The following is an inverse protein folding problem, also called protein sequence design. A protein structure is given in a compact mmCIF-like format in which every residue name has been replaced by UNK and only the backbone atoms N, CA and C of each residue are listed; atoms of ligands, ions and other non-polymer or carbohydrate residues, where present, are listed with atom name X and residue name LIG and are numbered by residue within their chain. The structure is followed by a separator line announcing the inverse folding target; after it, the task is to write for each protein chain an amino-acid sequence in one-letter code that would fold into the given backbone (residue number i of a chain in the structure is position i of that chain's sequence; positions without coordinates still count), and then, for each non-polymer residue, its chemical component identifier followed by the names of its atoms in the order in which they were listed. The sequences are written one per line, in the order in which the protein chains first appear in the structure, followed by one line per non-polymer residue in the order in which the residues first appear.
data_IF_522792397376
#
_entry.id   IF_522792397376
#
_cell.length_a   1.000
_cell.length_b   1.000
_cell.length_c   1.000
_cell.angle_alpha   90.00
_cell.angle_beta   90.00
_cell.angle_gamma   90.00
#
_symmetry.space_group_name_H-M   'P 1'
#
loop_
_entity.id
_entity.type
_entity.pdbx_description
1 polymer ?
#
# COMPACT_ATOMS: atom_id res chain seq x y z
N UNK A 1 -26.51 -5.89 1.78
CA UNK A 1 -26.48 -5.32 0.40
C UNK A 1 -24.99 -5.70 -0.17
N UNK A 2 -25.03 -6.86 -0.91
CA UNK A 2 -23.74 -7.33 -1.43
C UNK A 2 -23.93 -6.01 -2.89
N UNK A 3 -22.76 -5.35 -2.59
CA UNK A 3 -22.52 -4.75 -3.67
C UNK A 3 -21.95 -5.37 -4.80
N UNK A 4 -22.24 -5.57 -6.31
CA UNK A 4 -22.12 -6.37 -7.03
C UNK A 4 -20.94 -6.33 -7.50
N UNK A 5 -20.17 -5.59 -7.58
CA UNK A 5 -18.55 -5.04 -7.86
C UNK A 5 -17.11 -5.57 -7.03
N UNK A 6 -17.64 -5.49 -5.32
CA UNK A 6 -17.06 -5.09 -4.41
C UNK A 6 -17.24 -5.98 -3.31
N UNK A 7 -16.27 -7.16 -3.31
CA UNK A 7 -15.97 -8.36 -2.29
C UNK A 7 -15.64 -8.31 -1.23
N UNK A 8 -15.54 -8.89 0.24
CA UNK A 8 -15.13 -8.34 1.65
C UNK A 8 -15.19 -9.75 1.81
N UNK A 9 -13.84 -10.06 2.44
CA UNK A 9 -13.03 -11.62 2.93
C UNK A 9 -12.67 -11.19 4.26
N UNK A 10 -12.82 -11.78 5.29
CA UNK A 10 -11.80 -12.27 5.98
C UNK A 10 -10.57 -12.87 5.94
N UNK A 11 -9.86 -12.32 6.13
CA UNK A 11 -8.09 -13.15 5.80
C UNK A 11 -7.36 -13.32 6.88
N UNK A 12 -7.34 -12.81 7.79
CA UNK A 12 -6.69 -13.12 9.08
C UNK A 12 -7.16 -12.24 10.79
N UNK A 13 -6.03 -12.41 11.35
CA UNK A 13 -6.72 -11.82 12.84
C UNK A 13 -5.24 -11.05 13.45
N UNK A 14 -5.53 -10.24 14.40
CA UNK A 14 -4.34 -9.31 14.79
C UNK A 14 -3.81 -10.05 15.86
N UNK A 15 -3.01 -9.70 16.58
CA UNK A 15 -2.37 -10.21 18.13
C UNK A 15 -3.69 -10.41 19.09
N UNK A 16 -4.51 -9.25 19.58
CA UNK A 16 -5.67 -9.45 20.30
C UNK A 16 -6.91 -10.02 19.37
N UNK A 17 -6.77 -10.49 18.23
CA UNK A 17 -7.73 -11.42 17.90
C UNK A 17 -8.84 -10.44 16.86
N UNK A 18 -8.33 -9.25 16.62
CA UNK A 18 -9.14 -8.19 15.41
C UNK A 18 -9.04 -8.86 14.36
N UNK A 19 -10.47 -8.73 13.45
CA UNK A 19 -10.26 -8.75 12.03
C UNK A 19 -9.41 -8.35 10.88
N UNK A 20 -8.56 -8.92 10.19
CA UNK A 20 -7.77 -8.35 8.98
C UNK A 20 -9.34 -8.37 7.73
N UNK A 21 -9.58 -7.69 7.00
CA UNK A 21 -10.01 -7.92 5.83
C UNK A 21 -9.17 -7.58 4.68
N UNK A 22 -9.82 -8.26 3.40
CA UNK A 22 -9.65 -8.34 2.32
C UNK A 22 -11.02 -7.62 1.03
N UNK A 23 -10.45 -6.66 0.69
CA UNK A 23 -11.17 -5.89 -0.22
C UNK A 23 -10.85 -6.28 -1.88
N UNK A 24 -11.76 -6.60 -2.90
CA UNK A 24 -11.32 -6.60 -4.07
C UNK A 24 -12.91 -6.38 -4.92
N UNK A 25 -11.91 -5.05 -5.90
CA UNK A 25 -12.76 -4.85 -6.93
C UNK A 25 -11.99 -5.55 -8.53
N UNK A 26 -12.62 -4.82 -9.31
CA UNK A 26 -12.26 -5.47 -10.61
C UNK A 26 -12.29 -6.91 -10.82
N UNK A 27 -11.91 -7.19 -12.41
CA UNK A 27 -11.91 -8.47 -13.27
C UNK A 27 -10.76 -8.64 -13.85
N UNK A 28 -10.15 -7.57 -14.21
CA UNK A 28 -8.84 -7.36 -15.39
C UNK A 28 -7.26 -8.41 -15.15
N UNK A 29 -6.67 -8.22 -15.90
CA UNK A 29 -5.70 -9.17 -15.29
C UNK A 29 -4.16 -9.08 -15.24
N UNK A 30 -4.00 -7.41 -14.85
CA UNK A 30 -3.43 -6.97 -13.91
C UNK A 30 -3.29 -7.38 -12.45
N UNK A 31 -3.09 -7.49 -11.51
CA UNK A 31 -3.50 -7.61 -10.05
C UNK A 31 -2.57 -6.72 -9.47
N UNK A 32 -2.94 -5.53 -8.57
CA UNK A 32 -2.35 -4.88 -7.39
C UNK A 32 -2.87 -5.27 -6.37
N UNK A 33 -2.03 -5.76 -5.06
CA UNK A 33 -2.41 -5.59 -4.02
C UNK A 33 -2.04 -4.34 -3.11
N UNK A 34 -2.99 -3.77 -2.66
CA UNK A 34 -2.45 -2.43 -1.77
C UNK A 34 -2.68 -2.55 -0.42
N UNK A 35 -1.90 -2.29 0.36
CA UNK A 35 -1.93 -2.52 2.00
C UNK A 35 -2.20 -0.87 2.78
N UNK A 36 -2.76 -0.64 3.86
CA UNK A 36 -2.39 0.80 4.90
C UNK A 36 -2.54 -0.11 6.12
N UNK A 37 -1.87 1.23 6.91
CA UNK A 37 -1.79 1.29 8.20
C UNK A 37 -0.78 0.06 8.82
N UNK A 38 -0.41 -0.27 8.33
CA UNK A 38 0.64 -1.79 8.95
C UNK A 38 1.84 -0.72 10.03
N UNK A 39 1.68 0.45 9.80
CA UNK A 39 2.00 1.29 11.21
C UNK A 39 0.55 1.74 11.46
N UNK A 40 0.36 1.11 13.01
CA UNK A 40 -1.29 1.74 13.41
C UNK A 40 -1.83 2.89 13.37
N UNK A 41 -0.25 3.81 13.56
CA UNK A 41 -0.19 5.50 13.69
C UNK A 41 -0.78 6.14 12.24
N UNK A 42 -0.83 5.69 11.22
CA UNK A 42 -0.42 6.26 9.67
C UNK A 42 -2.15 6.14 9.25
N UNK A 43 -3.21 6.64 9.38
CA UNK A 43 -4.69 6.53 8.82
C UNK A 43 -4.58 6.86 7.99
N UNK A 44 -3.93 7.97 7.12
CA UNK A 44 -4.15 8.85 5.95
C UNK A 44 -4.55 7.93 4.71
N UNK A 45 -4.07 6.80 4.58
CA UNK A 45 -4.10 5.82 3.45
C UNK A 45 -5.43 5.14 3.25
N UNK A 46 -5.70 4.52 5.32
CA UNK A 46 -7.08 4.53 5.01
C UNK A 46 -8.30 4.90 4.73
N UNK A 47 -7.95 5.84 5.04
CA UNK A 47 -8.71 7.01 4.64
C UNK A 47 -9.33 7.02 2.98
N UNK A 48 -8.11 7.40 2.64
CA UNK A 48 -8.02 7.48 0.99
C UNK A 48 -8.46 6.30 0.57
N UNK A 49 -8.73 5.39 0.89
CA UNK A 49 -8.96 3.50 0.57
C UNK A 49 -10.57 3.78 0.33
N UNK A 50 -11.23 4.48 1.50
CA UNK A 50 -12.52 4.47 1.09
C UNK A 50 -13.47 5.76 0.76
N UNK A 51 -12.47 6.22 0.11
CA UNK A 51 -12.72 7.88 -0.90
C UNK A 51 -12.75 6.96 -2.06
N UNK A 52 -11.90 6.14 -1.99
CA UNK A 52 -11.78 5.14 -3.39
C UNK A 52 -12.99 4.48 -3.53
N UNK A 53 -13.15 3.71 -2.68
CA UNK A 53 -14.24 2.66 -2.51
C UNK A 53 -15.66 3.37 -3.37
N UNK A 54 -15.78 4.61 -2.32
CA UNK A 54 -16.81 5.37 -2.61
C UNK A 54 -17.23 5.83 -4.28
N UNK A 55 -15.81 6.55 -4.70
CA UNK A 55 -15.94 6.73 -5.89
C UNK A 55 -15.80 5.58 -6.77
N UNK A 56 -15.67 4.42 -6.71
CA UNK A 56 -15.62 3.13 -7.67
C UNK A 56 -16.98 1.94 -7.64
N UNK A 57 -17.69 2.84 -6.43
CA UNK A 57 -19.06 2.17 -6.70
C UNK A 57 -20.31 3.21 -6.60
N UNK A 58 -19.96 4.40 -6.94
CA UNK A 58 -20.94 5.30 -7.72
C UNK A 58 -21.47 4.78 -8.78
N UNK A 59 -22.43 5.50 -9.40
CA UNK A 59 -22.65 5.47 -10.78
C UNK A 59 -23.25 6.79 -11.17
N UNK A 60 -22.50 7.83 -12.02
CA UNK A 60 -22.41 8.71 -12.70
C UNK A 60 -21.31 9.25 -13.74
N UNK A 61 -21.60 10.55 -13.67
CA UNK A 61 -20.50 10.37 -15.51
C UNK A 61 -18.93 9.57 -15.67
N UNK A 62 -18.25 9.44 -14.30
CA UNK A 62 -17.16 8.85 -14.53
C UNK A 62 -17.60 7.08 -14.61
N UNK A 63 -18.41 6.80 -15.20
CA UNK A 63 -19.18 4.86 -15.10
C UNK A 63 -17.88 4.98 -16.16
N UNK A 64 -17.28 5.50 -17.22
CA UNK A 64 -16.68 4.66 -18.03
C UNK A 64 -15.27 4.36 -17.78
N UNK A 65 -14.92 5.49 -17.31
CA UNK A 65 -13.47 5.31 -16.44
C UNK A 65 -13.23 3.69 -15.25
N UNK A 66 -14.63 3.83 -14.27
CA UNK A 66 -14.59 2.78 -13.20
C UNK A 66 -15.14 1.03 -14.46
N UNK A 67 -15.40 1.77 -15.71
CA UNK A 67 -15.57 0.29 -15.94
C UNK A 67 -13.98 -0.06 -16.87
N UNK A 68 -13.05 0.75 -16.99
CA UNK A 68 -12.47 0.18 -17.92
C UNK A 68 -11.29 -0.12 -16.31
N UNK A 69 -11.41 0.67 -15.71
CA UNK A 69 -10.60 0.40 -14.29
C UNK A 69 -10.99 -0.96 -13.91
N UNK A 70 -12.33 -1.77 -14.21
CA UNK A 70 -12.32 -2.90 -13.66
C UNK A 70 -12.37 -3.93 -14.44
N UNK A 71 -12.10 -3.62 -16.12
CA UNK A 71 -12.04 -4.50 -16.69
C UNK A 71 -10.21 -4.71 -17.02
N UNK A 72 -9.62 -3.71 -16.81
CA UNK A 72 -8.32 -3.60 -16.91
C UNK A 72 -7.49 -4.68 -15.55
N UNK A 73 -8.35 -3.77 -14.44
CA UNK A 73 -7.25 -4.11 -12.86
C UNK A 73 -8.01 -5.04 -12.10
N UNK A 74 -7.58 -5.91 -11.47
CA UNK A 74 -7.95 -6.28 -10.26
C UNK A 74 -7.14 -6.02 -9.10
N UNK A 75 -7.87 -5.17 -8.17
CA UNK A 75 -7.59 -4.66 -7.27
C UNK A 75 -7.90 -5.38 -5.80
N UNK A 76 -7.12 -5.48 -4.90
CA UNK A 76 -6.77 -6.07 -3.74
C UNK A 76 -6.70 -5.14 -2.90
N UNK A 77 -7.32 -5.12 -1.52
CA UNK A 77 -7.28 -3.66 -0.53
C UNK A 77 -7.08 -4.55 1.08
N UNK A 78 -6.27 -4.15 1.32
CA UNK A 78 -5.88 -4.84 3.23
C UNK A 78 -5.98 -3.31 3.67
N UNK A 79 -7.20 -2.65 3.89
CA UNK A 79 -7.36 -1.49 4.76
C UNK A 79 -6.60 -0.91 6.21
N UNK A 80 -6.40 -1.71 6.88
CA UNK A 80 -5.92 -1.97 7.96
C UNK A 80 -5.67 -3.31 8.02
N UNK A 81 -3.63 -3.37 8.41
CA UNK A 81 -3.17 -4.12 8.53
C UNK A 81 -2.83 -4.61 10.49
N UNK A 82 -2.72 -3.41 10.87
CA UNK A 82 -2.42 -3.56 12.10
C UNK A 82 -3.50 -2.52 12.90
N UNK A 83 -4.43 -3.27 13.17
CA UNK A 83 -5.80 -2.96 13.90
C UNK A 83 -5.53 -2.82 15.21
N UNK A 84 -4.27 -3.60 15.94
CA UNK A 84 -4.18 -3.45 17.18
C UNK A 84 -3.33 -1.99 17.57
N UNK A 85 -2.50 -1.68 16.90
CA UNK A 85 -1.97 -0.30 16.75
C UNK A 85 -2.54 0.60 16.30
N UNK A 86 -3.56 0.69 15.62
CA UNK A 86 -4.28 1.27 14.99
C UNK A 86 -5.24 1.73 16.46
N UNK A 87 -6.22 0.91 16.54
CA UNK A 87 -6.72 1.39 18.11
C UNK A 87 -5.71 1.50 19.03
N UNK A 88 -4.65 2.01 19.15
CA UNK A 88 -3.84 2.54 20.45
C UNK A 88 -3.01 3.57 20.05
N UNK A 89 -3.09 3.75 18.61
CA UNK A 89 -2.47 4.90 17.99
C UNK A 89 -0.39 4.61 18.15
N UNK A 90 -0.23 3.44 17.38
CA UNK A 90 1.01 2.99 17.88
C UNK A 90 1.61 2.43 16.51
N UNK A 91 2.47 3.07 16.33
CA UNK A 91 3.62 2.43 14.64
C UNK A 91 3.31 0.40 15.23
N UNK A 92 3.95 0.23 16.26
CA UNK A 92 4.23 -1.45 16.66
C UNK A 92 2.54 -1.89 16.95
N UNK A 93 2.64 -3.44 16.68
CA UNK A 93 1.55 -4.15 17.26
C UNK A 93 1.51 -4.55 18.37
N UNK A 94 0.36 -5.32 18.98
CA UNK A 94 -0.03 -5.50 20.35
C UNK A 94 1.47 -5.89 21.01
N UNK A 95 2.30 -6.65 20.01
CA UNK A 95 3.37 -7.27 20.92
C UNK A 95 4.85 -6.19 20.85
N UNK A 96 4.55 -4.85 20.40
CA UNK A 96 5.79 -4.18 20.36
C UNK A 96 6.29 -4.30 18.98
N UNK A 97 6.27 -5.39 17.99
CA UNK A 97 6.86 -5.38 16.86
C UNK A 97 6.45 -4.49 15.35
N UNK A 98 7.73 -3.92 14.79
CA UNK A 98 6.94 -3.02 13.67
C UNK A 98 7.14 -3.77 12.74
N UNK A 99 5.60 -4.52 12.13
CA UNK A 99 5.40 -5.28 11.52
C UNK A 99 6.20 -4.88 9.84
N UNK A 100 6.77 -3.67 9.64
CA UNK A 100 7.82 -4.14 8.67
C UNK A 100 8.91 -3.73 8.64
N UNK A 101 9.21 -4.75 9.74
CA UNK A 101 10.49 -5.33 10.47
C UNK A 101 10.51 -6.53 10.46
N UNK A 102 9.26 -7.17 10.13
CA UNK A 102 8.95 -8.45 10.05
C UNK A 102 8.76 -9.32 9.24
N UNK A 103 9.33 -8.81 7.96
CA UNK A 103 8.97 -9.73 6.95
C UNK A 103 9.84 -11.30 6.51
N UNK A 104 11.32 -11.42 7.31
CA UNK A 104 11.64 -12.58 7.42
C UNK A 104 11.45 -13.45 8.39
N UNK A 105 10.92 -12.53 9.66
CA UNK A 105 10.87 -13.74 10.70
C UNK A 105 9.38 -14.12 11.33
N UNK A 106 8.56 -13.24 10.45
CA UNK A 106 6.67 -13.53 10.24
C UNK A 106 6.38 -13.82 11.58
N UNK A 107 6.86 -13.07 12.51
CA UNK A 107 6.08 -13.41 14.09
C UNK A 107 5.06 -13.50 14.28
N UNK A 108 4.72 -11.85 13.89
CA UNK A 108 3.36 -11.49 13.85
C UNK A 108 2.47 -12.75 12.82
N UNK A 109 0.94 -12.24 13.27
CA UNK A 109 0.09 -12.94 12.60
C UNK A 109 -0.43 -12.43 11.41
N UNK A 110 -0.12 -10.67 11.92
CA UNK A 110 -0.34 -9.78 10.84
C UNK A 110 0.73 -9.51 9.62
N UNK A 111 1.86 -10.52 9.91
CA UNK A 111 2.70 -10.11 9.03
C UNK A 111 2.76 -11.62 7.97
N UNK A 112 1.95 -12.36 8.36
CA UNK A 112 1.97 -13.99 8.05
C UNK A 112 0.97 -13.88 7.31
N UNK A 113 -0.62 -13.40 7.59
CA UNK A 113 -1.97 -12.82 6.64
C UNK A 113 -1.10 -12.26 5.17
N UNK A 114 -0.03 -10.78 5.45
CA UNK A 114 0.22 -10.52 4.43
C UNK A 114 0.72 -11.36 3.58
N UNK A 115 1.90 -11.96 4.02
CA UNK A 115 2.66 -13.21 3.02
C UNK A 115 1.72 -13.95 2.30
N UNK A 116 0.89 -14.82 3.19
CA UNK A 116 0.51 -15.74 2.38
C UNK A 116 -0.92 -14.95 1.23
N UNK A 117 -1.35 -13.29 1.73
CA UNK A 117 -2.12 -13.05 1.03
C UNK A 117 -1.14 -12.73 -0.53
N UNK A 118 0.50 -12.41 -0.31
CA UNK A 118 1.07 -11.99 -1.64
C UNK A 118 1.18 -13.41 -2.42
N UNK A 119 1.24 -14.62 -1.65
CA UNK A 119 2.00 -15.67 -2.24
C UNK A 119 0.53 -16.45 -3.11
N UNK A 120 -0.47 -16.18 -2.52
CA UNK A 120 -2.09 -16.78 -3.02
C UNK A 120 -2.34 -15.31 -4.31
N UNK A 121 -2.16 -14.53 -4.06
CA UNK A 121 -2.86 -13.46 -5.28
C UNK A 121 -1.65 -13.45 -6.18
N UNK A 122 -0.14 -13.42 -6.18
CA UNK A 122 0.68 -13.36 -6.54
C UNK A 122 0.58 -11.87 -7.69
N UNK A 123 0.80 -10.59 -7.17
CA UNK A 123 0.34 -9.71 -8.06
C UNK A 123 1.30 -9.24 -8.66
N UNK A 124 1.05 -8.81 -9.56
CA UNK A 124 2.11 -7.95 -10.54
C UNK A 124 2.81 -6.28 -9.83
N UNK A 125 2.01 -5.71 -9.12
CA UNK A 125 2.36 -4.83 -8.14
C UNK A 125 2.13 -4.67 -7.31
N UNK A 126 2.76 -4.27 -5.94
CA UNK A 126 2.37 -4.26 -4.35
C UNK A 126 2.47 -2.73 -4.07
N UNK A 127 1.33 -2.16 -3.35
CA UNK A 127 1.89 -0.55 -3.23
C UNK A 127 1.89 -1.12 -1.38
N UNK A 128 2.99 -0.16 -0.63
CA UNK A 128 3.02 -0.58 0.84
C UNK A 128 2.58 1.23 1.05
N UNK A 129 1.22 1.53 1.86
CA UNK A 129 0.80 2.80 1.92
C UNK A 129 1.62 3.25 3.80
N UNK A 130 2.15 4.37 2.99
CA UNK A 130 2.95 5.11 4.98
C UNK A 130 1.91 6.64 4.83
N UNK A 131 2.04 7.22 6.28
CA UNK A 131 2.11 8.31 5.91
C UNK A 131 3.22 8.90 6.54
N UNK A 132 3.93 10.23 5.95
CA UNK A 132 5.15 11.10 5.95
C UNK A 132 5.10 11.79 6.97
N UNK A 133 6.34 12.24 7.77
CA UNK A 133 6.23 12.90 9.10
C UNK A 133 6.54 14.64 7.93
N UNK A 134 5.65 15.01 8.94
CA UNK A 134 5.34 16.88 8.15
C UNK A 134 6.64 17.82 8.16
N UNK A 135 7.77 17.64 8.75
CA UNK A 135 9.38 17.72 8.70
C UNK A 135 9.80 17.39 7.78
N UNK A 136 9.21 16.15 6.32
CA UNK A 136 10.31 16.12 5.26
C UNK A 136 9.63 16.91 4.15
N UNK A 137 10.48 17.56 3.44
CA UNK A 137 10.63 18.41 2.00
C UNK A 137 10.69 17.50 0.83
N UNK A 138 10.28 18.21 0.28
CA UNK A 138 10.77 17.50 -1.45
C UNK A 138 11.97 17.92 -1.88
N UNK A 139 13.07 17.21 -1.39
CA UNK A 139 14.21 17.47 -1.95
C UNK A 139 15.00 18.32 -0.65
N UNK A 140 15.79 18.98 -1.34
CA UNK A 140 16.13 20.81 -0.39
C UNK A 140 15.71 21.01 -0.71
N UNK A 141 14.37 21.44 -0.27
CA UNK A 141 13.35 22.64 -0.29
C UNK A 141 12.66 22.92 0.56
N UNK A 142 12.00 24.20 0.84
CA UNK A 142 11.20 24.64 1.62
C UNK A 142 9.97 24.12 1.70
N UNK A 143 9.59 23.08 0.49
CA UNK A 143 8.21 22.68 0.29
C UNK A 143 8.24 21.18 1.08
N UNK A 144 7.13 21.37 2.11
CA UNK A 144 6.63 20.00 2.64
C UNK A 144 6.06 18.68 1.56
N UNK A 145 6.91 17.62 1.37
CA UNK A 145 6.43 16.15 0.87
C UNK A 145 4.67 15.93 0.61
N UNK A 146 4.62 16.37 -0.01
CA UNK A 146 2.68 15.93 -0.60
C UNK A 146 2.52 14.12 -1.11
N UNK A 147 3.98 13.84 -1.42
CA UNK A 147 3.59 12.82 -2.08
C UNK A 147 5.41 12.04 -2.02
N UNK A 148 5.86 11.37 -1.44
CA UNK A 148 6.96 10.56 -1.22
C UNK A 148 7.17 8.89 -2.06
N UNK A 149 7.59 9.07 -3.18
CA UNK A 149 7.75 7.46 -3.77
C UNK A 149 8.76 6.89 -3.69
N UNK A 150 8.82 5.79 -3.17
CA UNK A 150 9.87 4.69 -3.47
C UNK A 150 9.97 3.38 -4.14
N UNK A 151 11.02 3.24 -4.80
CA UNK A 151 10.84 1.77 -5.79
C UNK A 151 11.89 0.92 -4.82
N UNK A 152 11.75 0.02 -3.61
CA UNK A 152 12.23 -0.68 -2.82
C UNK A 152 13.53 -1.62 -3.59
N UNK A 153 14.37 -1.50 -2.85
CA UNK A 153 15.63 -2.00 -3.17
C UNK A 153 15.47 -3.48 -2.39
N UNK A 154 16.13 -4.08 -2.94
CA UNK A 154 15.91 -5.62 -2.72
C UNK A 154 18.05 -6.74 -2.31
N UNK A 155 18.50 -5.40 -2.13
CA UNK A 155 19.98 -5.76 -2.12
C UNK A 155 20.78 -4.80 -2.08
N UNK A 156 21.66 -4.96 -0.85
CA UNK A 156 22.94 -4.02 -0.37
C UNK A 156 23.30 -2.87 -1.05
N UNK A 157 23.75 -3.41 -2.64
CA UNK A 157 24.30 -3.06 -3.95
C UNK A 157 23.22 -1.88 -4.15
N UNK A 158 22.00 -2.27 -4.07
CA UNK A 158 21.00 -1.19 -5.08
C UNK A 158 20.68 -1.89 -6.12
N UNK A 159 20.90 -3.21 -6.90
CA UNK A 159 21.01 -3.72 -8.23
C UNK A 159 19.72 -3.67 -8.84
N UNK A 160 19.67 -3.05 -10.10
CA UNK A 160 18.14 -3.18 -10.43
C UNK A 160 17.97 -4.65 -11.65
N UNK A 161 16.91 -5.35 -10.78
CA UNK A 161 16.48 -6.49 -11.35
C UNK A 161 15.02 -5.95 -11.92
N UNK A 162 14.85 -7.32 -12.54
CA UNK A 162 13.27 -7.12 -13.27
C UNK A 162 12.42 -6.32 -12.66
N UNK A 163 12.29 -6.85 -11.71
CA UNK A 163 10.39 -6.55 -10.86
C UNK A 163 10.89 -4.77 -10.20
N UNK A 164 12.26 -4.76 -9.84
CA UNK A 164 12.74 -3.01 -9.89
C UNK A 164 12.71 -2.30 -10.60
N UNK A 165 13.00 -2.83 -11.69
CA UNK A 165 12.83 -1.99 -12.90
C UNK A 165 11.55 -1.93 -13.11
N UNK A 166 10.72 -2.16 -13.40
CA UNK A 166 9.22 -2.03 -13.31
C UNK A 166 8.43 -1.55 -12.35
N UNK A 167 9.08 -1.42 -11.01
CA UNK A 167 8.82 -0.61 -10.01
C UNK A 167 9.22 1.00 -10.30
N UNK A 168 10.52 1.22 -10.60
CA UNK A 168 10.79 2.45 -10.99
C UNK A 168 10.19 3.01 -12.15
N UNK A 169 10.14 2.27 -13.21
CA UNK A 169 9.52 2.68 -14.60
C UNK A 169 7.68 3.11 -14.22
N UNK A 170 6.92 2.66 -13.11
CA UNK A 170 5.79 3.03 -12.71
C UNK A 170 5.93 4.19 -11.76
N UNK A 171 6.75 4.61 -10.72
CA UNK A 171 6.97 5.25 -10.20
C UNK A 171 7.21 6.74 -10.61
N UNK A 172 7.92 6.59 -12.16
CA UNK A 172 8.29 7.86 -13.06
C UNK A 172 7.18 8.43 -13.75
N UNK A 173 6.48 7.08 -14.15
CA UNK A 173 4.99 7.58 -14.52
C UNK A 173 4.28 7.81 -13.78
N UNK A 174 4.33 7.95 -12.37
CA UNK A 174 3.17 8.55 -11.41
C UNK A 174 4.12 9.57 -11.14
N UNK A 175 5.44 10.10 -10.79
CA UNK A 175 5.83 11.46 -10.75
C UNK A 175 5.69 12.05 -12.18
N UNK A 176 5.40 11.53 -13.79
CA UNK A 176 5.50 12.56 -14.36
C UNK A 176 3.74 12.98 -14.40
N UNK A 177 2.71 12.25 -13.92
CA UNK A 177 1.39 12.70 -14.19
C UNK A 177 1.40 13.73 -12.94
N UNK A 178 1.70 13.40 -11.64
CA UNK A 178 1.03 13.99 -10.75
C UNK A 178 1.98 15.31 -10.55
N UNK A 179 3.31 15.49 -11.21
CA UNK A 179 4.01 17.02 -11.25
C UNK A 179 2.93 17.93 -11.79
N UNK A 180 2.33 17.23 -13.05
CA UNK A 180 1.65 18.11 -13.25
C UNK A 180 0.42 19.44 -12.08
N UNK A 181 0.27 18.47 -11.06
CA UNK A 181 -1.07 18.66 -9.77
C UNK A 181 -0.37 19.40 -8.97
N UNK A 182 1.29 19.19 -8.13
CA UNK A 182 2.14 18.71 -7.26
C UNK A 182 3.22 19.20 -7.66
N UNK A 183 3.81 20.31 -8.27
CA UNK A 183 4.80 21.02 -8.76
C UNK A 183 6.03 21.05 -7.94
N UNK A 184 7.19 20.03 -7.66
CA UNK A 184 7.97 20.68 -6.89
C UNK A 184 7.28 20.03 -4.89
N UNK A 185 6.75 19.63 -4.63
CA UNK A 185 5.78 18.75 -3.65
C UNK A 185 5.88 17.57 -3.99
N UNK A 186 6.52 16.46 -4.70
CA UNK A 186 6.80 15.13 -4.92
C UNK A 186 8.15 14.75 -4.34
N UNK A 187 8.53 13.59 -3.18
CA UNK A 187 9.85 13.81 -2.68
C UNK A 187 10.51 12.39 -3.69
N UNK A 188 11.52 11.93 -3.43
CA UNK A 188 11.78 10.45 -3.44
C UNK A 188 12.16 9.90 -2.33
N UNK A 189 11.88 8.99 -2.08
CA UNK A 189 11.76 8.28 -0.35
C UNK A 189 13.02 7.68 -0.26
N UNK A 190 14.01 7.72 0.86
CA UNK A 190 15.37 7.24 1.11
C UNK A 190 15.26 5.41 0.87
N UNK A 191 16.62 4.85 -0.18
CA UNK A 191 16.24 3.63 -0.26
C UNK A 191 17.41 2.66 0.20
N UNK A 192 17.32 3.30 1.29
CA UNK A 192 17.98 2.36 2.34
C UNK A 192 17.93 0.87 2.20
N UNK A 193 18.56 0.05 1.87
CA UNK A 193 18.05 -1.65 2.26
C UNK A 193 17.98 -1.82 3.67
N UNK A 194 16.62 -2.56 3.76
CA UNK A 194 16.40 -3.37 4.96
C UNK A 194 15.37 -4.36 4.97
N UNK A 195 16.66 -5.63 5.12
CA UNK A 195 15.76 -6.56 4.30
C UNK A 195 14.88 -7.40 4.99
N UNK A 196 14.53 -6.97 6.53
CA UNK A 196 13.42 -7.13 7.46
C UNK A 196 12.09 -6.14 7.29
N UNK A 197 12.13 -5.50 6.08
CA UNK A 197 10.92 -4.81 5.68
C UNK A 197 10.45 -5.88 4.30
N UNK A 198 8.71 -5.37 4.18
CA UNK A 198 8.18 -5.70 3.24
C UNK A 198 8.43 -4.55 1.97
N UNK A 199 8.88 -5.58 0.81
CA UNK A 199 9.43 -4.86 -0.53
C UNK A 199 10.85 -4.85 -0.62
N UNK A 200 11.93 -5.06 0.33
CA UNK A 200 13.09 -5.39 0.43
C UNK A 200 13.61 -6.81 -0.11
N UNK A 201 12.99 -7.20 -0.56
CA UNK A 201 13.64 -8.82 -0.61
C UNK A 201 12.73 -9.28 -2.41
#
# INVERSE_FOLDING_TARGET
MKRKNLTVKKEGYSIEGRDIYLLKFGSGKTKILLWSQMHGDEPTATLAFFDLFNFLLKSDEYDSLRKEIFSKLTLYFVPMLNPDGAERITRENAAGIDLNRDALALQSPESKTLINLVDEINPDFSFNMHDQDFRWAAGDTNKMAALALLAPVFDSKKTINKSREKAIKLVAAIHNEFSKYLPGYIARYGDGYEPRSFGDT
#
